data_IF_653262990977
#
_entry.id   IF_653262990977
#
_cell.length_a   1.000
_cell.length_b   1.000
_cell.length_c   1.000
_cell.angle_alpha   90.00
_cell.angle_beta   90.00
_cell.angle_gamma   90.00
#
_symmetry.space_group_name_H-M   'P 1'
#
loop_
_entity.id
_entity.type
_entity.pdbx_description
1 polymer ?
#
# COMPACT_ATOMS: atom_id res chain seq x y z
N UNK A 1 -1.79 7.92 6.68
CA UNK A 1 -3.37 7.94 7.78
C UNK A 1 -4.24 6.66 7.15
N UNK A 2 -4.73 5.96 7.87
CA UNK A 2 -5.81 5.01 7.49
C UNK A 2 -7.30 5.27 7.77
N UNK A 3 -8.06 5.35 6.53
CA UNK A 3 -9.23 5.71 6.72
C UNK A 3 -10.18 4.44 6.44
N UNK A 4 -10.93 3.88 7.50
CA UNK A 4 -12.03 2.61 7.55
C UNK A 4 -13.19 3.42 6.41
N UNK A 5 -13.36 2.29 5.18
CA UNK A 5 -14.79 2.04 4.24
C UNK A 5 -16.01 1.37 4.89
N UNK A 6 -15.08 0.53 5.19
CA UNK A 6 -16.48 -0.69 6.34
C UNK A 6 -15.34 -1.40 7.22
N UNK A 7 -15.98 -1.56 8.40
CA UNK A 7 -15.45 -2.08 9.23
C UNK A 7 -16.58 -3.55 10.03
N UNK A 8 -15.61 -4.55 10.21
CA UNK A 8 -16.95 -5.33 10.81
C UNK A 8 -15.99 -6.59 11.99
N UNK A 9 -16.64 -7.04 13.07
CA UNK A 9 -15.94 -6.90 13.69
C UNK A 9 -15.50 -8.59 14.08
N UNK A 10 -16.09 -9.01 12.95
CA UNK A 10 -15.52 -10.82 12.16
C UNK A 10 -14.69 -10.75 11.69
N UNK A 11 -14.78 -9.79 10.60
CA UNK A 11 -14.24 -10.11 8.71
C UNK A 11 -13.31 -8.94 8.83
N UNK A 12 -13.05 -7.67 9.80
CA UNK A 12 -12.16 -6.58 9.66
C UNK A 12 -12.59 -5.63 9.35
N UNK A 13 -11.17 -4.75 8.95
CA UNK A 13 -11.98 -3.51 8.41
C UNK A 13 -10.82 -3.43 6.82
N UNK A 14 -11.85 -2.80 5.96
CA UNK A 14 -11.36 -2.53 4.77
C UNK A 14 -11.05 -1.10 4.71
N UNK A 15 -9.82 -0.54 4.19
CA UNK A 15 -9.55 1.05 4.58
C UNK A 15 -8.91 1.65 3.08
N UNK A 16 -8.80 2.78 3.39
CA UNK A 16 -8.12 3.46 2.34
C UNK A 16 -6.74 4.25 2.90
N UNK A 17 -5.74 4.46 2.64
CA UNK A 17 -4.73 5.42 3.25
C UNK A 17 -3.58 5.79 2.00
N UNK A 18 -4.58 7.12 1.89
CA UNK A 18 -3.77 8.30 0.74
C UNK A 18 -2.57 8.29 1.36
N UNK A 19 -1.66 8.78 0.58
CA UNK A 19 -0.20 9.49 0.32
C UNK A 19 -0.60 11.34 0.59
N UNK A 20 -1.15 11.75 1.77
CA UNK A 20 -1.46 13.19 1.27
C UNK A 20 -0.36 14.08 1.80
N UNK A 21 -0.17 14.72 0.29
CA UNK A 21 0.98 16.16 0.87
C UNK A 21 0.10 17.59 0.47
N UNK A 22 0.31 17.83 2.14
CA UNK A 22 -0.83 19.21 2.28
C UNK A 22 0.50 20.02 1.78
N UNK A 23 -0.05 21.37 1.68
CA UNK A 23 0.59 22.84 1.17
C UNK A 23 -0.47 23.82 1.88
N UNK A 24 0.42 25.12 1.75
CA UNK A 24 -0.02 26.47 2.35
C UNK A 24 -1.87 26.24 2.19
N UNK A 25 -2.59 26.06 1.35
CA UNK A 25 -3.79 26.32 1.30
C UNK A 25 -4.46 25.10 0.95
N UNK A 26 -3.99 24.34 0.84
CA UNK A 26 -4.36 22.73 -0.20
C UNK A 26 -3.61 21.35 0.34
N UNK A 27 -4.08 20.11 0.01
CA UNK A 27 -3.53 18.96 -0.10
C UNK A 27 -3.79 18.40 -1.14
N UNK A 28 -2.90 17.77 -1.54
CA UNK A 28 -2.18 16.85 -2.81
C UNK A 28 -2.47 15.47 -2.15
N UNK A 29 -2.91 14.50 -3.16
CA UNK A 29 -2.90 13.11 -2.93
C UNK A 29 -1.72 12.54 -3.82
N UNK A 30 -0.73 12.13 -3.05
CA UNK A 30 0.23 11.54 -4.18
C UNK A 30 0.62 9.44 -4.36
N UNK A 31 -0.59 9.02 -4.69
CA UNK A 31 -1.15 7.72 -4.74
C UNK A 31 -1.72 7.65 -3.06
N UNK A 32 -2.13 6.16 -3.49
CA UNK A 32 -3.10 5.71 -2.38
C UNK A 32 -2.80 4.27 -1.82
N UNK A 33 -3.09 3.70 -0.54
CA UNK A 33 -2.76 2.47 -0.33
C UNK A 33 -4.46 1.63 0.10
N UNK A 34 -4.74 0.41 -0.86
CA UNK A 34 -6.02 0.07 -0.24
C UNK A 34 -5.45 -1.33 0.57
N UNK A 35 -6.41 -1.81 1.87
CA UNK A 35 -6.21 -2.87 2.13
C UNK A 35 -7.52 -3.23 3.04
N UNK A 36 -7.19 -4.72 3.50
CA UNK A 36 -8.34 -5.45 4.76
C UNK A 36 -7.23 -5.76 5.68
N UNK A 37 -7.60 -5.36 6.99
CA UNK A 37 -6.89 -5.48 8.14
C UNK A 37 -7.79 -6.31 9.14
N UNK A 38 -7.58 -7.59 9.20
CA UNK A 38 -8.43 -8.39 10.38
C UNK A 38 -8.19 -8.10 11.51
N UNK A 39 -8.83 -8.58 12.78
CA UNK A 39 -8.97 -8.52 13.70
C UNK A 39 -8.07 -9.39 14.59
N UNK A 40 -7.82 -10.39 13.92
CA UNK A 40 -6.64 -11.51 14.02
C UNK A 40 -5.39 -10.92 13.77
N UNK A 41 -4.87 -9.38 12.99
CA UNK A 41 -3.52 -9.08 13.23
C UNK A 41 -3.73 -9.29 11.60
N UNK A 42 -4.31 -9.98 10.91
CA UNK A 42 -3.88 -10.33 9.73
C UNK A 42 -4.19 -9.87 9.03
N UNK A 43 -3.62 -9.50 7.31
CA UNK A 43 -3.84 -8.44 6.28
C UNK A 43 -3.60 -8.64 4.74
N UNK A 44 -4.31 -8.00 4.45
CA UNK A 44 -3.67 -7.45 2.79
C UNK A 44 -3.38 -6.35 2.14
N UNK A 45 -2.96 -5.44 1.55
CA UNK A 45 -2.91 -4.56 1.06
C UNK A 45 -2.36 -4.18 -0.84
N UNK A 46 -2.23 -3.39 -1.42
CA UNK A 46 -2.02 -3.20 -2.35
C UNK A 46 -1.88 -1.42 -2.29
N UNK A 47 -1.07 -1.26 -3.01
CA UNK A 47 -0.88 0.69 -3.27
C UNK A 47 0.04 1.26 -4.61
N UNK A 48 -0.14 2.44 -4.79
CA UNK A 48 0.53 2.92 -5.56
C UNK A 48 1.17 4.18 -4.79
N UNK A 49 2.15 4.44 -4.98
CA UNK A 49 2.88 6.15 -5.06
C UNK A 49 3.40 6.60 -6.20
N UNK A 50 2.75 7.93 -6.08
CA UNK A 50 3.27 8.99 -7.27
C UNK A 50 4.08 9.92 -7.10
N UNK A 51 4.37 10.54 -5.75
CA UNK A 51 5.19 11.05 -5.38
C UNK A 51 6.45 11.47 -6.11
N UNK A 52 7.62 10.29 -6.39
CA UNK A 52 8.58 10.36 -7.30
C UNK A 52 8.06 10.35 -9.07
N UNK A 53 9.15 11.12 -9.66
CA UNK A 53 8.69 11.06 -10.85
C UNK A 53 8.59 9.79 -11.66
N UNK A 54 8.40 8.71 -10.71
CA UNK A 54 8.84 7.13 -10.90
C UNK A 54 7.30 6.77 -10.16
N UNK A 55 6.03 6.51 -10.47
CA UNK A 55 5.55 5.45 -9.57
C UNK A 55 5.86 4.24 -9.08
N UNK A 56 5.45 4.18 -8.11
CA UNK A 56 6.01 2.42 -7.75
C UNK A 56 4.46 2.12 -7.07
N UNK A 57 4.66 0.84 -7.48
CA UNK A 57 3.40 -0.29 -7.15
C UNK A 57 3.86 -1.10 -6.01
N UNK A 58 3.07 -1.75 -4.91
CA UNK A 58 3.32 -2.02 -3.87
C UNK A 58 2.12 -3.38 -3.56
N UNK A 59 2.34 -4.55 -3.44
CA UNK A 59 1.24 -5.58 -2.59
C UNK A 59 1.93 -6.10 -1.00
N UNK A 60 0.73 -6.21 -0.40
CA UNK A 60 1.71 -7.33 0.95
C UNK A 60 0.76 -7.71 1.59
N UNK A 61 0.94 -9.03 2.15
CA UNK A 61 -0.02 -9.72 3.08
C UNK A 61 1.20 -10.23 4.00
N UNK A 62 -0.16 -10.04 5.48
CA UNK A 62 0.88 -10.71 6.31
C UNK A 62 -0.44 -11.94 6.74
N UNK A 63 0.11 -12.62 8.20
CA UNK A 63 -0.79 -13.33 8.77
C UNK A 63 -0.78 -12.66 10.32
N UNK A 64 -1.30 -12.93 11.15
CA UNK A 64 -2.13 -12.69 12.48
C UNK A 64 -1.07 -12.75 13.66
N UNK A 65 0.41 -13.91 12.82
CA UNK A 65 1.86 -14.02 13.84
C UNK A 65 2.94 -13.43 13.21
N UNK A 66 3.84 -14.15 12.95
CA UNK A 66 4.97 -13.65 12.38
C UNK A 66 5.51 -12.98 11.29
N UNK A 67 4.65 -14.32 10.24
CA UNK A 67 5.11 -14.34 8.53
C UNK A 67 4.21 -13.23 7.65
N UNK A 68 5.40 -12.46 7.18
CA UNK A 68 4.67 -11.49 6.40
C UNK A 68 5.75 -11.50 5.16
N UNK A 69 4.20 -11.22 4.15
CA UNK A 69 4.85 -11.15 2.58
C UNK A 69 4.91 -10.08 2.23
N UNK A 70 5.59 -9.43 1.14
CA UNK A 70 5.91 -8.23 0.49
C UNK A 70 6.20 -7.80 -0.88
N UNK A 71 5.29 -7.62 -1.82
CA UNK A 71 6.30 -6.84 -3.38
C UNK A 71 5.82 -6.06 -3.51
N UNK A 72 6.83 -5.26 -4.66
CA UNK A 72 7.16 -4.49 -5.29
C UNK A 72 7.58 -3.86 -5.99
N UNK A 73 6.95 -3.21 -7.18
CA UNK A 73 7.53 -3.02 -8.47
C UNK A 73 8.00 -1.10 -8.40
N UNK A 74 8.77 -0.83 -9.40
CA UNK A 74 9.11 0.56 -10.13
C UNK A 74 9.33 0.54 -11.54
N UNK A 75 9.46 1.65 -12.41
CA UNK A 75 9.13 1.78 -13.26
C UNK A 75 11.00 2.07 -13.85
N UNK A 76 11.68 1.32 -14.78
CA UNK A 76 13.07 1.36 -14.52
C UNK A 76 14.00 3.22 -15.37
N UNK A 77 13.26 3.53 -15.99
CA UNK A 77 13.85 4.95 -16.69
C UNK A 77 12.80 5.31 -17.62
N UNK A 78 13.62 6.28 -18.26
CA UNK A 78 12.90 7.82 -19.43
C UNK A 78 12.06 7.14 -20.25
N UNK A 79 11.95 5.86 -20.81
CA UNK A 79 11.11 5.45 -21.93
C UNK A 79 10.03 4.20 -21.09
N UNK A 80 10.01 3.80 -20.08
CA UNK A 80 9.02 2.72 -19.18
C UNK A 80 9.14 1.52 -20.02
N UNK A 81 9.96 1.16 -20.34
CA UNK A 81 10.34 0.22 -21.13
C UNK A 81 11.11 -1.01 -20.33
N UNK A 82 11.16 -0.93 -19.12
CA UNK A 82 11.79 -2.13 -17.93
C UNK A 82 10.81 -1.64 -16.70
N UNK A 83 10.78 -3.01 -15.79
CA UNK A 83 10.43 -3.27 -14.32
C UNK A 83 11.66 -3.47 -13.53
N UNK A 84 11.82 -2.57 -12.76
CA UNK A 84 12.24 -3.90 -11.14
C UNK A 84 11.41 -3.86 -10.31
N UNK A 85 11.22 -5.15 -9.81
CA UNK A 85 10.57 -5.46 -9.04
C UNK A 85 11.35 -6.49 -7.60
N UNK A 86 10.88 -6.61 -6.67
CA UNK A 86 11.48 -7.22 -5.41
C UNK A 86 10.22 -7.99 -4.89
N UNK A 87 10.91 -9.07 -4.32
CA UNK A 87 9.54 -9.75 -2.92
C UNK A 87 10.47 -9.98 -1.90
N UNK A 88 9.97 -9.98 -0.58
CA UNK A 88 10.25 -9.87 0.41
C UNK A 88 9.27 -11.00 1.71
N UNK A 89 10.22 -11.45 1.80
CA UNK A 89 9.35 -12.79 3.02
C UNK A 89 10.34 -12.43 4.33
N UNK A 90 9.18 -12.58 5.44
CA UNK A 90 10.00 -12.42 6.57
C UNK A 90 9.02 -13.48 7.86
N UNK A 91 9.51 -14.07 8.70
CA UNK A 91 9.08 -14.91 9.37
C UNK A 91 10.15 -15.62 10.62
#
# INVERSE_FOLDING_TARGET
MKVPLASDAEKGTVYVAPNVVPNETSAVTQGATVGVQRPDGAGMYGGMDTSTARPTYSVGAKTGGDVSFSAGAESDGKDKKAVKAGVTIKY
#
